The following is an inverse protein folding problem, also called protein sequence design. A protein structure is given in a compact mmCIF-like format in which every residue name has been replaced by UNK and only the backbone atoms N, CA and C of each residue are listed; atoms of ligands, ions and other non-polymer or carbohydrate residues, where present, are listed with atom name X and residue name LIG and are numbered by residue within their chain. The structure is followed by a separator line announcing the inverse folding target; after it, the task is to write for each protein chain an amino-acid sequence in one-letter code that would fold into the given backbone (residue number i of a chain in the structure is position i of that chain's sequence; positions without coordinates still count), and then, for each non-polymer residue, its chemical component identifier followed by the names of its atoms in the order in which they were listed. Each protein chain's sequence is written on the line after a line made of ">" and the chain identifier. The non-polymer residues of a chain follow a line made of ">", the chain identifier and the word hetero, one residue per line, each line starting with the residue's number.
data_IF_670212977867
#
_entry.id   IF_670212977867
#
_cell.length_a   1.000
_cell.length_b   1.000
_cell.length_c   1.000
_cell.angle_alpha   90.00
_cell.angle_beta   90.00
_cell.angle_gamma   90.00
#
_symmetry.space_group_name_H-M   'P 1'
#
loop_
_entity.id
_entity.type
_entity.pdbx_description
1 polymer ?
#
# COMPACT_ATOMS: atom_id res chain seq x y z
N UNK A 1 7.87 15.11 -16.30
CA UNK A 1 7.23 13.96 -15.59
C UNK A 1 5.70 13.95 -16.34
N UNK A 2 5.01 12.59 -16.89
CA UNK A 2 3.86 13.01 -17.31
C UNK A 2 2.98 11.88 -15.81
N UNK A 3 1.91 12.83 -15.79
CA UNK A 3 1.28 12.66 -14.62
C UNK A 3 0.38 10.83 -14.80
N UNK A 4 0.54 10.91 -15.99
CA UNK A 4 -0.12 9.52 -16.92
C UNK A 4 0.21 8.32 -16.43
N UNK A 5 -0.31 7.63 -16.13
CA UNK A 5 0.54 6.00 -16.19
C UNK A 5 0.69 5.68 -17.77
N UNK A 6 1.50 4.97 -17.74
CA UNK A 6 2.08 4.17 -18.88
C UNK A 6 1.01 3.05 -19.47
N UNK A 7 0.80 2.97 -20.44
CA UNK A 7 0.32 1.37 -21.13
C UNK A 7 0.42 0.22 -20.40
N UNK A 8 1.77 -0.47 -20.29
CA UNK A 8 1.96 -1.63 -19.31
C UNK A 8 1.30 -1.09 -18.07
N UNK A 9 1.85 0.02 -16.97
CA UNK A 9 1.30 0.08 -16.01
C UNK A 9 -0.45 -0.01 -15.44
N UNK A 10 -0.92 1.01 -16.78
CA UNK A 10 -2.55 0.45 -17.17
C UNK A 10 -2.98 -0.77 -17.17
N UNK A 11 -2.45 -1.41 -18.18
CA UNK A 11 -2.87 -2.60 -18.50
C UNK A 11 -2.75 -3.88 -16.74
N UNK A 12 -1.67 -3.57 -16.36
CA UNK A 12 -1.59 -4.21 -15.16
C UNK A 12 -2.39 -4.17 -13.99
N UNK A 13 -2.61 -2.81 -13.94
CA UNK A 13 -3.57 -2.11 -12.65
C UNK A 13 -4.89 -2.77 -13.04
N UNK A 14 -5.27 -2.56 -14.63
CA UNK A 14 -6.68 -3.22 -15.01
C UNK A 14 -7.19 -4.83 -15.03
N UNK A 15 -5.67 -5.47 -14.87
CA UNK A 15 -6.03 -7.05 -14.27
C UNK A 15 -5.63 -7.50 -13.02
N UNK A 16 -4.95 -6.76 -12.14
CA UNK A 16 -5.04 -6.53 -10.88
C UNK A 16 -7.01 -6.32 -10.39
N UNK A 17 -7.50 -5.27 -10.66
CA UNK A 17 -8.73 -4.96 -10.38
C UNK A 17 -9.65 -5.74 -10.95
N UNK A 18 -9.73 -6.47 -12.33
CA UNK A 18 -10.13 -7.64 -12.76
C UNK A 18 -9.86 -9.37 -11.76
N UNK A 19 -8.92 -8.78 -11.44
CA UNK A 19 -8.52 -10.30 -10.15
C UNK A 19 -9.28 -10.46 -8.75
N UNK A 20 -9.19 -9.09 -8.94
CA UNK A 20 -9.88 -8.45 -7.59
C UNK A 20 -11.69 -8.34 -7.69
N UNK A 21 -12.28 -7.81 -8.64
CA UNK A 21 -13.52 -8.30 -9.02
C UNK A 21 -13.94 -10.00 -9.10
N UNK A 22 -13.13 -10.75 -9.87
CA UNK A 22 -13.05 -11.91 -9.57
C UNK A 22 -13.63 -12.68 -8.57
N UNK A 23 -12.42 -12.40 -7.74
CA UNK A 23 -12.09 -12.79 -6.45
C UNK A 23 -13.64 -12.63 -5.66
N UNK A 24 -13.88 -11.81 -5.58
CA UNK A 24 -15.18 -11.14 -4.79
C UNK A 24 -16.23 -11.79 -5.53
N UNK A 25 -16.32 -12.03 -7.20
CA UNK A 25 -17.51 -12.46 -7.59
C UNK A 25 -17.81 -14.09 -7.37
N UNK A 26 -16.60 -14.95 -6.86
CA UNK A 26 -16.65 -16.30 -6.47
C UNK A 26 -17.27 -16.23 -4.83
N UNK A 27 -16.94 -15.20 -4.09
CA UNK A 27 -16.94 -15.48 -2.93
C UNK A 27 -18.47 -15.21 -2.79
N UNK A 28 -19.29 -13.97 -3.15
CA UNK A 28 -20.21 -13.17 -2.95
C UNK A 28 -21.30 -13.70 -4.01
N UNK A 29 -20.58 -14.19 -4.84
CA UNK A 29 -21.56 -14.87 -6.37
C UNK A 29 -22.66 -13.32 -6.66
N UNK A 30 -22.32 -12.05 -6.30
CA UNK A 30 -22.68 -10.59 -6.99
C UNK A 30 -22.12 -10.35 -8.16
N UNK A 31 -22.20 -9.95 -9.09
CA UNK A 31 -21.65 -9.38 -10.21
C UNK A 31 -21.57 -7.82 -10.44
N UNK A 32 -22.64 -7.47 -9.68
CA UNK A 32 -23.06 -6.03 -9.13
C UNK A 32 -21.71 -5.85 -8.17
N UNK A 33 -21.52 -6.18 -7.02
CA UNK A 33 -20.79 -5.85 -6.09
C UNK A 33 -19.46 -6.18 -6.69
N UNK A 34 -18.84 -7.02 -7.31
CA UNK A 34 -17.44 -7.39 -7.83
C UNK A 34 -17.15 -6.53 -8.79
N UNK A 35 -18.37 -6.01 -9.45
CA UNK A 35 -18.00 -4.99 -10.77
C UNK A 35 -17.54 -3.32 -9.87
N UNK A 36 -18.47 -3.18 -9.01
CA UNK A 36 -18.55 -2.02 -8.39
C UNK A 36 -16.98 -1.83 -7.45
N UNK A 37 -16.62 -3.42 -6.66
CA UNK A 37 -15.41 -3.26 -6.31
C UNK A 37 -14.66 -2.68 -6.65
N UNK A 38 -14.14 -3.91 -8.11
CA UNK A 38 -13.04 -3.61 -9.35
C UNK A 38 -12.78 -2.22 -9.69
N UNK A 39 -14.07 -1.81 -10.36
CA UNK A 39 -13.98 0.13 -10.68
C UNK A 39 -13.52 0.99 -9.01
N UNK A 40 -14.22 0.67 -8.16
CA UNK A 40 -13.08 1.44 -7.20
C UNK A 40 -11.78 0.84 -6.91
N UNK A 41 -11.32 -0.18 -6.68
CA UNK A 41 -9.79 -0.82 -6.91
C UNK A 41 -9.20 -0.12 -8.05
N UNK A 42 -9.99 -0.12 -8.96
CA UNK A 42 -8.44 0.01 -10.04
C UNK A 42 -8.68 2.01 -10.03
N UNK A 43 -9.91 2.56 -9.53
CA UNK A 43 -9.55 4.26 -9.33
C UNK A 43 -8.82 4.43 -8.41
N UNK A 44 -8.77 3.78 -7.04
CA UNK A 44 -8.32 3.81 -6.16
C UNK A 44 -6.72 3.95 -6.31
N UNK A 45 -6.09 2.55 -7.22
CA UNK A 45 -4.88 2.47 -7.16
C UNK A 45 -3.81 3.64 -8.23
N UNK A 46 -4.99 4.04 -9.25
CA UNK A 46 -4.62 4.44 -10.26
C UNK A 46 -4.22 6.09 -9.51
N UNK A 47 -5.06 6.91 -8.32
CA UNK A 47 -4.86 7.96 -7.60
C UNK A 47 -3.90 7.63 -6.46
N UNK A 48 -3.65 6.78 -5.93
CA UNK A 48 -1.69 6.48 -5.46
C UNK A 48 -1.15 6.42 -6.39
N UNK A 49 -0.97 5.79 -7.24
CA UNK A 49 -0.31 6.04 -8.34
C UNK A 49 0.14 7.39 -8.94
N UNK A 50 -1.04 8.11 -8.99
CA UNK A 50 -0.62 9.78 -9.47
C UNK A 50 0.04 10.70 -8.20
N UNK A 51 -0.82 10.07 -6.63
CA UNK A 51 0.17 10.86 -5.89
C UNK A 51 1.64 10.76 -5.54
N UNK A 52 1.60 9.25 -5.80
CA UNK A 52 3.38 9.07 -5.51
C UNK A 52 4.02 10.01 -6.79
N UNK A 53 3.30 9.97 -7.70
CA UNK A 53 4.30 10.79 -9.40
C UNK A 53 4.23 12.08 -8.76
N UNK A 54 3.51 12.14 -8.03
CA UNK A 54 3.13 14.45 -8.03
C UNK A 54 3.90 14.62 -6.51
N UNK A 55 3.84 13.60 -5.90
CA UNK A 55 4.39 14.39 -4.08
C UNK A 55 5.61 13.77 -4.19
N UNK A 56 6.10 12.41 -4.36
CA UNK A 56 7.60 11.55 -4.42
C UNK A 56 7.30 10.37 -3.90
N UNK A 57 8.05 9.40 -4.47
CA UNK A 57 8.13 8.00 -4.60
C UNK A 57 7.41 7.40 -2.94
N UNK A 58 7.11 8.07 -1.68
CA UNK A 58 6.84 7.33 -0.44
C UNK A 58 5.15 7.91 -0.65
N UNK A 59 4.91 9.15 -1.50
CA UNK A 59 3.31 9.75 -0.98
C UNK A 59 2.72 8.62 -1.24
N UNK A 60 2.93 7.41 -1.95
CA UNK A 60 1.90 6.64 -1.78
C UNK A 60 1.56 5.87 -0.56
N UNK A 61 2.80 5.74 0.47
CA UNK A 61 2.28 4.84 1.35
C UNK A 61 1.75 5.74 2.65
N UNK A 62 2.19 6.74 2.17
CA UNK A 62 1.20 7.94 3.62
C UNK A 62 0.04 8.17 3.09
N UNK A 63 -0.61 8.04 1.77
CA UNK A 63 -2.04 8.15 1.45
C UNK A 63 -2.02 6.71 1.53
N UNK A 64 -1.84 5.31 1.57
CA UNK A 64 -2.49 4.19 1.85
C UNK A 64 -2.90 4.07 3.55
N UNK A 65 -1.52 5.05 4.24
CA UNK A 65 -1.63 4.60 5.57
C UNK A 65 -2.98 5.56 5.89
N UNK A 66 -2.92 6.98 5.60
CA UNK A 66 -4.26 7.89 6.05
C UNK A 66 -5.68 7.27 5.65
N UNK A 67 -5.81 6.41 4.52
CA UNK A 67 -6.83 5.75 3.80
C UNK A 67 -7.42 4.37 5.25
N UNK A 68 -6.28 3.90 5.14
CA UNK A 68 -6.15 2.39 5.95
C UNK A 68 -6.88 3.24 7.61
N UNK A 69 -6.27 4.06 8.03
CA UNK A 69 -6.17 4.83 9.69
C UNK A 69 -8.12 5.18 9.62
N UNK A 70 -8.50 5.95 8.15
CA UNK A 70 -9.78 6.37 8.15
C UNK A 70 -10.84 5.19 8.15
N UNK A 71 -10.64 4.55 7.53
CA UNK A 71 -11.01 3.11 7.74
C UNK A 71 -11.23 2.31 8.93
N UNK A 72 -9.96 2.12 9.56
CA UNK A 72 -10.45 1.72 10.30
C UNK A 72 -11.10 2.75 11.52
N UNK A 73 -10.97 4.21 11.46
CA UNK A 73 -11.97 4.92 12.27
C UNK A 73 -13.65 4.63 12.43
N UNK A 74 -13.36 4.33 10.99
CA UNK A 74 -14.91 4.20 10.53
C UNK A 74 -15.27 2.82 11.24
N UNK A 75 -14.38 1.77 11.63
CA UNK A 75 -14.80 0.68 11.59
C UNK A 75 -14.75 0.39 13.04
N UNK A 76 -13.93 1.52 14.13
CA UNK A 76 -13.85 1.47 15.45
C UNK A 76 -15.46 2.32 15.90
N UNK A 77 -15.85 3.48 15.37
CA UNK A 77 -17.02 3.79 15.23
C UNK A 77 -18.19 2.98 14.92
N UNK A 78 -18.44 2.35 14.21
CA UNK A 78 -19.24 1.45 13.50
C UNK A 78 -19.71 0.49 14.13
N UNK A 79 -18.62 -0.51 14.11
CA UNK A 79 -18.98 -2.24 14.70
C UNK A 79 -17.92 -2.36 15.67
N UNK A 80 -17.01 -1.45 16.46
CA UNK A 80 -16.11 -1.52 16.98
C UNK A 80 -15.39 -3.10 17.27
N UNK A 81 -15.02 -3.66 16.18
CA UNK A 81 -14.15 -4.88 16.01
C UNK A 81 -12.82 -4.24 15.95
N UNK A 82 -12.53 -5.45 17.61
CA UNK A 82 -10.83 -4.73 18.03
C UNK A 82 -9.91 -4.93 17.12
N UNK A 83 -9.96 -6.37 16.55
CA UNK A 83 -8.87 -7.17 15.70
C UNK A 83 -8.40 -5.81 14.80
N UNK A 84 -9.82 -5.75 13.65
CA UNK A 84 -9.24 -4.81 13.06
C UNK A 84 -8.93 -3.33 13.43
N UNK A 85 -9.33 -2.97 14.27
CA UNK A 85 -8.98 -1.89 14.70
C UNK A 85 -7.73 -1.74 15.38
N UNK A 86 -7.23 -2.50 16.09
CA UNK A 86 -6.14 -2.85 16.09
C UNK A 86 -4.75 -2.78 15.18
N UNK A 87 -5.26 -3.48 14.29
CA UNK A 87 -4.36 -3.90 12.89
C UNK A 87 -4.31 -2.96 12.26
N UNK A 88 -5.30 -2.19 11.82
CA UNK A 88 -5.54 -1.43 11.15
C UNK A 88 -4.75 0.22 11.77
N UNK A 89 -5.06 0.21 12.94
CA UNK A 89 -4.22 1.28 13.72
C UNK A 89 -2.62 1.04 13.59
N UNK A 90 -2.19 0.26 13.93
CA UNK A 90 -0.98 -0.23 13.71
C UNK A 90 -0.50 -0.38 12.34
N UNK A 91 -1.00 -0.55 11.27
CA UNK A 91 -0.34 -0.85 9.47
C UNK A 91 -0.31 0.23 9.36
N UNK A 92 -1.75 1.05 9.56
CA UNK A 92 -2.16 2.20 8.91
C UNK A 92 -1.22 3.63 9.89
N UNK A 93 -0.92 3.20 10.87
CA UNK A 93 -0.03 4.12 11.44
C UNK A 93 1.39 4.24 11.10
N UNK A 94 2.01 2.46 10.64
CA UNK A 94 3.29 2.13 10.34
C UNK A 94 3.26 3.01 8.85
N UNK A 95 2.39 3.16 7.98
CA UNK A 95 2.24 3.33 6.79
C UNK A 95 2.60 4.58 6.79
N UNK A 96 1.89 5.98 7.20
CA UNK A 96 1.77 7.02 7.46
C UNK A 96 3.21 7.58 8.11
N UNK A 97 3.55 6.96 8.86
CA UNK A 97 5.17 7.10 9.44
C UNK A 97 6.58 6.95 8.33
N UNK A 98 6.43 5.40 7.94
CA UNK A 98 7.33 5.45 6.63
C UNK A 98 7.00 6.63 5.80
N UNK A 99 5.63 6.61 5.35
CA UNK A 99 5.90 7.65 4.07
C UNK A 99 6.38 8.75 4.58
N UNK A 100 5.59 9.75 5.67
CA UNK A 100 6.55 11.00 6.25
C UNK A 100 7.54 10.97 6.60
N UNK A 101 8.31 10.10 6.69
CA UNK A 101 9.88 10.48 6.98
C UNK A 101 10.69 10.00 6.03
N UNK A 102 10.20 9.27 4.62
CA UNK A 102 11.24 9.55 3.12
C UNK A 102 10.20 10.84 2.84
N UNK A 103 9.09 10.78 2.71
CA UNK A 103 8.96 12.55 1.89
C UNK A 103 9.39 13.63 2.70
N UNK A 104 9.92 13.65 3.83
CA UNK A 104 10.59 14.60 4.98
C UNK A 104 12.05 14.55 4.58
N UNK A 105 12.66 13.47 4.21
CA UNK A 105 13.96 13.41 3.97
C UNK A 105 14.35 13.59 2.04
N UNK A 106 13.79 13.80 1.20
CA UNK A 106 13.31 13.77 0.36
C UNK A 106 14.05 12.61 -0.52
N UNK A 107 13.86 11.22 -0.09
CA UNK A 107 14.61 9.80 0.18
C UNK A 107 13.56 9.14 -0.74
N UNK A 108 14.28 8.69 -2.18
CA UNK A 108 14.01 7.61 -3.22
C UNK A 108 13.88 6.36 -2.77
N UNK A 109 12.67 4.84 -3.67
CA UNK A 109 12.95 3.92 -3.13
C UNK A 109 14.19 3.33 -3.60
N UNK A 110 14.73 3.78 -4.87
CA UNK A 110 16.81 3.22 -5.06
C UNK A 110 17.38 3.92 -4.07
N UNK A 111 17.33 4.60 -3.58
CA UNK A 111 18.31 5.33 -2.25
C UNK A 111 17.86 4.22 -1.24
N UNK A 112 17.19 3.97 -0.69
CA UNK A 112 16.43 2.90 0.58
C UNK A 112 16.87 1.61 0.32
N UNK A 113 16.68 1.20 -1.42
CA UNK A 113 16.58 -0.51 -1.24
C UNK A 113 18.40 -0.62 -1.35
N UNK A 114 19.16 -1.09 -0.13
CA UNK A 114 19.94 -1.82 0.27
C UNK A 114 20.10 -3.14 -0.18
N UNK A 115 20.98 -3.09 -1.43
CA UNK A 115 20.76 -4.55 -2.47
C UNK A 115 21.12 -5.31 -1.52
N UNK A 116 20.20 -6.52 -1.33
CA UNK A 116 20.28 -7.80 -0.92
C UNK A 116 21.39 -8.28 -0.56
N UNK A 117 22.21 -8.21 0.44
CA UNK A 117 23.71 -8.85 0.72
C UNK A 117 22.75 -10.31 1.37
N UNK A 118 23.63 -11.29 0.86
CA UNK A 118 23.41 -12.57 0.73
C UNK A 118 24.17 -13.37 1.75
N UNK A 119 24.36 -12.43 2.68
CA UNK A 119 25.70 -12.91 4.23
C UNK A 119 24.66 -13.24 5.02
N UNK A 120 24.27 -15.31 4.44
CA UNK A 120 23.32 -15.59 5.60
C UNK A 120 22.49 -16.77 4.52
N UNK A 121 21.70 -17.71 5.23
CA UNK A 121 20.80 -18.30 5.06
C UNK A 121 19.32 -18.03 4.79
N UNK A 122 18.65 -18.39 3.51
CA UNK A 122 17.52 -17.61 3.00
C UNK A 122 16.29 -17.29 4.05
N UNK A 123 16.18 -17.80 5.44
CA UNK A 123 15.34 -17.59 6.13
C UNK A 123 15.95 -16.22 7.08
N UNK A 124 16.93 -16.34 7.34
CA UNK A 124 17.63 -15.14 8.37
C UNK A 124 18.24 -13.95 7.59
N UNK A 125 18.27 -13.67 5.99
CA UNK A 125 18.57 -12.79 5.45
C UNK A 125 17.11 -12.52 5.35
N UNK A 126 16.26 -13.24 5.00
CA UNK A 126 15.08 -12.72 4.72
C UNK A 126 14.42 -12.00 5.90
N UNK A 127 14.24 -12.48 7.40
CA UNK A 127 13.60 -12.04 8.59
C UNK A 127 14.79 -10.77 8.66
N UNK A 128 15.80 -10.21 8.01
CA UNK A 128 16.79 -9.74 8.21
C UNK A 128 16.24 -8.06 7.45
N UNK A 129 16.30 -8.34 6.21
CA UNK A 129 15.71 -7.48 5.38
C UNK A 129 14.45 -7.24 6.07
N UNK A 130 13.63 -7.76 6.32
CA UNK A 130 12.04 -7.59 6.82
C UNK A 130 12.34 -6.41 7.43
N UNK A 131 13.61 -6.79 8.89
CA UNK A 131 13.61 -5.86 9.86
C UNK A 131 14.25 -4.56 9.49
N UNK A 132 15.19 -4.73 8.74
CA UNK A 132 15.67 -3.41 8.12
C UNK A 132 14.91 -2.47 7.38
N UNK A 133 14.06 -2.98 7.06
CA UNK A 133 12.98 -2.15 6.17
C UNK A 133 11.78 -1.90 7.44
N UNK A 134 11.57 -2.35 8.12
CA UNK A 134 10.87 -2.53 9.76
C UNK A 134 11.56 -0.81 10.51
N UNK A 135 12.72 -0.71 10.39
CA UNK A 135 13.39 -0.01 11.56
C UNK A 135 13.56 1.17 10.60
N UNK A 136 13.62 1.56 8.85
CA UNK A 136 14.72 2.21 8.14
C UNK A 136 13.83 4.00 8.20
N UNK A 137 12.47 3.90 8.68
CA UNK A 137 11.94 5.34 8.74
C UNK A 137 12.73 5.90 10.04
N UNK A 138 13.23 5.26 11.17
CA UNK A 138 13.43 5.76 12.31
C UNK A 138 15.12 5.88 12.47
N UNK A 139 15.51 5.87 11.16
CA UNK A 139 16.84 5.98 10.87
C UNK A 139 16.88 7.35 10.01
N UNK A 140 15.92 8.17 9.61
CA UNK A 140 15.40 9.00 8.71
C UNK A 140 15.34 9.91 9.73
#
# INVERSE_FOLDING_TARGET
>A
MSALPGRSQLRNRSLSAALVGLTLFVLDGSPVVAGVTATLFLALTLGIDTVGNLFGDYADNLTLGLLTLAFTGYIAVTAWWLPIVVGGALVGGWLTFDGLQHLRHSETRDEVTSPYSHDGWLVTGFVRAMGARLFEPFRL
#
